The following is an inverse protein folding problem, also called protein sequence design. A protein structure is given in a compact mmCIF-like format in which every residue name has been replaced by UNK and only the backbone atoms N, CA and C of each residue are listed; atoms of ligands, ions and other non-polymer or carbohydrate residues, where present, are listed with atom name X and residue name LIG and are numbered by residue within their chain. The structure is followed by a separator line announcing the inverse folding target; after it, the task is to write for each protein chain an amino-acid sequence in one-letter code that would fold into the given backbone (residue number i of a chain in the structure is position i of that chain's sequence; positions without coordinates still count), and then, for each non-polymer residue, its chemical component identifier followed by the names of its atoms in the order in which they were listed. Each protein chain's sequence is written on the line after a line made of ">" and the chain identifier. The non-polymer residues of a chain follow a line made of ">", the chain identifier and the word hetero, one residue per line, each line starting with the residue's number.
data_IF_867462087670
#
_entry.id   IF_867462087670
#
_cell.length_a   1.000
_cell.length_b   1.000
_cell.length_c   1.000
_cell.angle_alpha   90.00
_cell.angle_beta   90.00
_cell.angle_gamma   90.00
#
_symmetry.space_group_name_H-M   'P 1'
#
loop_
_entity.id
_entity.type
_entity.pdbx_description
1 polymer ?
#
# COMPACT_ATOMS: atom_id res chain seq x y z
N UNK A 1 12.37 -20.26 -27.50
CA UNK A 1 13.59 -20.32 -26.99
C UNK A 1 13.77 -19.80 -25.55
N UNK A 2 14.39 -20.13 -24.69
CA UNK A 2 13.93 -19.80 -23.09
C UNK A 2 15.46 -18.33 -22.97
N UNK A 3 14.78 -17.73 -22.38
CA UNK A 3 15.57 -16.53 -21.94
C UNK A 3 15.79 -16.66 -20.73
N UNK A 4 17.10 -16.88 -20.56
CA UNK A 4 17.86 -16.52 -18.96
C UNK A 4 18.61 -15.63 -18.35
N UNK A 5 17.96 -14.59 -17.38
CA UNK A 5 18.81 -13.61 -17.09
C UNK A 5 20.08 -14.54 -16.11
N UNK A 6 21.11 -13.95 -15.95
CA UNK A 6 22.12 -14.35 -15.22
C UNK A 6 23.40 -13.07 -14.33
N UNK A 7 22.65 -12.99 -13.05
CA UNK A 7 23.79 -11.94 -12.40
C UNK A 7 25.03 -12.48 -11.24
N UNK A 8 25.82 -11.84 -11.59
CA UNK A 8 26.76 -12.21 -10.60
C UNK A 8 27.50 -11.17 -9.64
N UNK A 9 27.94 -11.36 -8.61
CA UNK A 9 28.64 -10.04 -7.77
C UNK A 9 30.00 -10.29 -8.27
N UNK A 10 30.64 -8.79 -8.74
CA UNK A 10 31.99 -9.04 -9.19
C UNK A 10 33.30 -10.12 -8.70
N UNK A 11 32.93 -10.71 -7.13
CA UNK A 11 33.92 -11.05 -7.19
C UNK A 11 33.53 -12.80 -7.33
N UNK A 12 32.51 -13.47 -7.65
CA UNK A 12 31.96 -14.28 -7.48
C UNK A 12 32.15 -14.27 -9.44
N UNK A 13 31.76 -13.33 -10.28
CA UNK A 13 32.63 -13.47 -11.50
C UNK A 13 34.04 -13.87 -11.84
N UNK A 14 34.74 -12.78 -10.74
CA UNK A 14 36.36 -13.38 -10.94
C UNK A 14 36.94 -14.37 -10.25
N UNK A 15 35.77 -15.08 -9.82
CA UNK A 15 35.95 -17.11 -9.46
C UNK A 15 35.70 -17.38 -11.22
N UNK A 16 36.25 -17.36 -12.04
CA UNK A 16 35.58 -18.45 -13.13
C UNK A 16 35.77 -19.89 -13.37
N UNK A 17 36.41 -20.58 -11.94
CA UNK A 17 36.40 -21.98 -11.94
C UNK A 17 34.96 -22.33 -10.54
N UNK A 18 34.39 -21.14 -10.11
CA UNK A 18 33.29 -21.53 -9.47
C UNK A 18 32.03 -21.17 -9.99
N UNK A 19 31.97 -19.76 -11.10
CA UNK A 19 31.24 -19.28 -12.27
C UNK A 19 30.84 -20.05 -12.90
N UNK A 20 31.74 -20.96 -13.79
CA UNK A 20 31.98 -21.96 -15.04
C UNK A 20 31.31 -23.24 -14.05
N UNK A 21 31.70 -23.85 -13.30
CA UNK A 21 30.75 -24.65 -12.18
C UNK A 21 29.66 -25.05 -11.36
N UNK A 22 29.20 -23.22 -11.44
CA UNK A 22 27.56 -23.16 -10.86
C UNK A 22 26.78 -23.16 -12.01
N UNK A 23 27.13 -22.49 -12.85
CA UNK A 23 26.36 -22.27 -15.00
C UNK A 23 26.38 -23.73 -15.03
N UNK A 24 27.62 -24.68 -14.81
CA UNK A 24 26.86 -26.02 -15.59
C UNK A 24 26.19 -26.56 -14.85
N UNK A 25 26.37 -26.31 -13.35
CA UNK A 25 24.78 -26.83 -12.68
C UNK A 25 23.75 -26.38 -13.32
N UNK A 26 23.54 -25.55 -13.12
CA UNK A 26 22.29 -24.94 -14.03
C UNK A 26 21.90 -25.49 -15.74
N UNK A 27 23.09 -25.14 -16.02
CA UNK A 27 22.97 -26.22 -17.57
C UNK A 27 22.34 -27.47 -17.57
N UNK A 28 22.60 -28.33 -16.59
CA UNK A 28 22.25 -29.79 -16.68
C UNK A 28 20.70 -29.79 -16.45
N UNK A 29 20.22 -28.81 -15.40
CA UNK A 29 18.69 -28.59 -15.33
C UNK A 29 18.05 -27.69 -16.17
N UNK A 30 18.55 -27.85 -17.10
CA UNK A 30 17.46 -26.91 -18.40
C UNK A 30 17.78 -27.89 -19.54
N UNK A 31 16.62 -28.41 -20.12
CA UNK A 31 16.42 -29.09 -21.28
C UNK A 31 16.33 -28.70 -22.55
N UNK A 32 16.26 -27.60 -22.50
CA UNK A 32 16.05 -26.69 -23.63
C UNK A 32 16.70 -26.46 -24.85
N UNK A 33 16.88 -27.12 -26.11
CA UNK A 33 17.73 -27.09 -26.82
C UNK A 33 18.20 -25.35 -27.77
N UNK A 34 17.41 -24.12 -26.83
CA UNK A 34 17.21 -23.01 -27.55
C UNK A 34 17.63 -22.03 -26.37
N UNK A 35 18.93 -21.24 -25.53
CA UNK A 35 18.70 -20.69 -24.51
C UNK A 35 19.63 -19.14 -24.91
N UNK A 36 18.80 -18.24 -24.71
CA UNK A 36 19.81 -17.06 -24.75
C UNK A 36 20.03 -16.66 -23.08
N UNK A 37 21.15 -16.10 -23.11
CA UNK A 37 21.49 -15.93 -21.84
C UNK A 37 22.11 -14.55 -21.52
N UNK A 38 21.70 -13.68 -21.14
CA UNK A 38 21.97 -12.19 -20.92
C UNK A 38 22.84 -11.96 -19.58
N UNK A 39 23.96 -11.80 -19.25
CA UNK A 39 25.13 -11.65 -18.02
C UNK A 39 25.44 -10.11 -17.69
N UNK A 40 24.96 -9.79 -16.78
CA UNK A 40 25.47 -8.81 -16.11
C UNK A 40 26.12 -9.37 -14.77
N UNK A 41 26.65 -7.81 -14.37
CA UNK A 41 27.21 -7.21 -13.29
C UNK A 41 26.04 -6.75 -12.18
N UNK A 42 26.53 -7.46 -11.00
CA UNK A 42 25.68 -6.79 -9.47
C UNK A 42 25.38 -5.67 -9.71
N UNK A 43 26.71 -5.01 -9.46
CA UNK A 43 27.02 -3.68 -9.22
C UNK A 43 26.39 -2.25 -10.41
N UNK A 44 26.46 -2.97 -11.52
CA UNK A 44 26.32 -1.80 -12.78
C UNK A 44 24.64 -2.22 -12.75
N UNK A 45 24.17 -2.65 -12.19
CA UNK A 45 22.85 -3.01 -12.15
C UNK A 45 22.50 -1.94 -10.51
N UNK A 46 22.86 -2.38 -9.37
CA UNK A 46 22.39 -1.31 -8.65
C UNK A 46 22.76 0.21 -9.11
N UNK A 47 23.95 0.58 -9.30
CA UNK A 47 24.47 1.84 -9.99
C UNK A 47 23.27 2.42 -11.38
N UNK A 48 22.52 1.69 -11.79
CA UNK A 48 22.00 2.19 -12.92
C UNK A 48 22.46 2.16 -14.12
N UNK A 49 23.90 1.89 -14.57
CA UNK A 49 24.69 1.81 -15.16
C UNK A 49 23.92 0.65 -16.40
N UNK A 50 23.19 0.05 -16.14
CA UNK A 50 22.39 -1.62 -16.93
C UNK A 50 21.52 -1.13 -16.37
N UNK A 51 20.30 -1.12 -17.82
CA UNK A 51 18.64 -1.09 -17.36
C UNK A 51 18.35 -2.56 -17.68
N UNK A 52 17.25 -2.62 -17.02
CA UNK A 52 16.73 -4.28 -17.74
C UNK A 52 15.39 -4.61 -18.02
N UNK A 53 14.96 -4.94 -19.00
CA UNK A 53 14.32 -5.60 -20.13
C UNK A 53 12.76 -5.54 -19.30
N UNK A 54 11.72 -5.26 -19.15
CA UNK A 54 10.62 -5.67 -18.32
C UNK A 54 9.83 -6.74 -18.86
N UNK A 55 9.81 -7.81 -18.12
CA UNK A 55 8.84 -9.20 -18.71
C UNK A 55 9.98 -9.78 -19.84
N UNK A 56 11.22 -9.72 -19.71
CA UNK A 56 11.51 -10.84 -21.22
C UNK A 56 12.30 -11.93 -20.35
N UNK A 57 12.08 -12.22 -19.40
CA UNK A 57 13.29 -13.51 -18.77
C UNK A 57 11.72 -14.15 -18.15
N UNK A 58 12.60 -15.68 -18.83
CA UNK A 58 11.60 -17.00 -17.82
C UNK A 58 12.05 -17.70 -17.21
N UNK A 59 13.56 -17.34 -16.75
CA UNK A 59 14.08 -17.76 -15.86
C UNK A 59 15.43 -16.46 -15.23
N UNK A 60 15.75 -16.19 -14.02
CA UNK A 60 16.69 -16.03 -13.13
C UNK A 60 17.70 -16.46 -12.51
N UNK A 61 19.32 -16.67 -12.97
CA UNK A 61 20.24 -17.15 -12.15
C UNK A 61 20.90 -15.81 -11.46
N UNK A 62 21.22 -16.00 -9.84
CA UNK A 62 21.82 -14.79 -9.26
C UNK A 62 22.87 -15.53 -8.32
N UNK A 63 24.08 -15.09 -8.38
CA UNK A 63 25.04 -15.39 -7.89
C UNK A 63 25.60 -14.39 -7.18
N UNK A 64 25.51 -14.30 -5.87
CA UNK A 64 26.28 -13.44 -4.66
C UNK A 64 27.46 -14.27 -3.49
N UNK A 65 28.46 -13.61 -3.30
CA UNK A 65 29.38 -13.98 -2.72
C UNK A 65 29.49 -13.17 -1.17
N UNK A 66 30.58 -13.75 -0.02
CA UNK A 66 30.37 -12.48 1.13
C UNK A 66 30.58 -11.44 1.18
N UNK A 67 31.52 -10.75 0.07
CA UNK A 67 31.60 -9.37 -0.17
C UNK A 67 30.52 -8.24 -0.97
N UNK A 68 29.48 -9.32 -1.30
CA UNK A 68 27.84 -8.12 -1.55
C UNK A 68 27.42 -7.87 -0.51
N UNK A 69 27.09 -6.21 -0.92
CA UNK A 69 26.24 -5.57 0.00
C UNK A 69 25.16 -6.06 0.03
N UNK A 70 24.11 -5.65 1.24
CA UNK A 70 22.89 -5.39 1.83
C UNK A 70 21.88 -4.65 1.03
N UNK A 71 22.85 -3.53 0.28
CA UNK A 71 22.38 -2.01 -0.27
C UNK A 71 21.99 -2.51 -1.70
N UNK A 72 22.97 -3.09 -2.29
CA UNK A 72 23.22 -4.17 -3.59
C UNK A 72 22.02 -4.75 -3.78
N UNK A 73 21.64 -5.65 -2.91
CA UNK A 73 20.58 -6.95 -3.13
C UNK A 73 19.08 -5.52 -2.94
N UNK A 74 19.10 -4.65 -2.37
CA UNK A 74 17.97 -3.89 -1.85
C UNK A 74 17.69 -3.42 -3.49
N UNK A 75 18.71 -2.60 -3.80
CA UNK A 75 18.45 -1.73 -5.50
C UNK A 75 18.23 -2.86 -6.68
N UNK A 76 18.32 -4.21 -6.27
CA UNK A 76 18.47 -5.48 -7.88
C UNK A 76 16.82 -6.42 -7.27
N UNK A 77 16.64 -6.65 -6.17
CA UNK A 77 15.21 -7.10 -6.23
C UNK A 77 13.92 -7.01 -7.01
N UNK A 78 14.27 -5.61 -6.62
CA UNK A 78 13.06 -4.93 -7.29
C UNK A 78 13.08 -5.22 -8.82
N UNK A 79 14.19 -4.41 -9.48
CA UNK A 79 14.57 -4.04 -10.95
C UNK A 79 14.50 -6.04 -11.66
N UNK A 80 14.88 -6.82 -10.79
CA UNK A 80 14.56 -8.29 -11.18
C UNK A 80 13.18 -8.92 -10.94
N UNK A 81 12.19 -8.14 -10.44
CA UNK A 81 10.95 -8.53 -10.08
C UNK A 81 10.07 -8.18 -11.51
N UNK A 82 10.50 -6.96 -11.51
CA UNK A 82 10.00 -6.35 -13.22
C UNK A 82 10.51 -6.86 -14.30
N UNK A 83 11.69 -7.89 -14.34
CA UNK A 83 12.27 -7.87 -15.40
C UNK A 83 12.12 -9.66 -16.02
N UNK A 84 11.69 -10.44 -14.62
CA UNK A 84 11.49 -11.47 -14.72
C UNK A 84 10.15 -12.07 -14.92
N UNK A 85 9.66 -12.79 -15.81
CA UNK A 85 8.18 -13.18 -16.44
C UNK A 85 7.17 -13.36 -14.43
N UNK A 86 6.22 -13.18 -14.52
CA UNK A 86 4.98 -13.66 -13.57
C UNK A 86 5.07 -15.17 -13.53
N UNK A 87 5.58 -15.91 -12.56
CA UNK A 87 5.50 -17.47 -12.93
C UNK A 87 6.67 -17.65 -12.42
N UNK A 88 7.91 -17.27 -13.08
CA UNK A 88 9.38 -17.42 -13.44
C UNK A 88 9.94 -17.93 -11.71
N UNK A 89 11.11 -18.35 -11.97
CA UNK A 89 11.60 -18.88 -11.03
C UNK A 89 13.13 -18.20 -10.70
N UNK A 90 13.55 -17.72 -9.81
CA UNK A 90 14.65 -16.78 -9.40
C UNK A 90 15.58 -18.27 -8.45
N UNK A 91 16.75 -18.55 -9.07
CA UNK A 91 17.45 -19.19 -8.14
C UNK A 91 18.51 -18.67 -8.19
N UNK A 92 18.94 -18.55 -6.41
CA UNK A 92 20.27 -18.01 -5.75
C UNK A 92 21.63 -19.02 -5.63
N UNK A 93 22.12 -18.57 -5.97
CA UNK A 93 23.42 -19.68 -5.84
C UNK A 93 24.60 -18.57 -4.81
N UNK A 94 25.05 -18.59 -3.61
CA UNK A 94 25.48 -18.11 -2.83
C UNK A 94 25.95 -18.27 -1.67
N UNK A 95 27.33 -17.65 -0.75
CA UNK A 95 27.30 -18.43 0.19
C UNK A 95 27.35 -17.14 1.56
N UNK A 96 25.56 -17.73 1.92
CA UNK A 96 25.36 -16.29 2.88
C UNK A 96 25.72 -16.85 4.65
N UNK A 97 26.25 -15.83 5.42
CA UNK A 97 26.41 -15.83 6.69
C UNK A 97 24.88 -15.79 7.27
N UNK A 98 24.45 -16.55 7.92
CA UNK A 98 23.29 -16.73 8.92
C UNK A 98 22.46 -15.31 8.77
N UNK A 99 22.99 -14.36 9.33
CA UNK A 99 22.45 -12.98 9.47
C UNK A 99 21.78 -12.22 7.85
N UNK A 100 22.74 -12.33 7.29
CA UNK A 100 22.33 -12.31 6.02
C UNK A 100 20.93 -12.87 5.26
N UNK A 101 21.35 -14.17 5.30
CA UNK A 101 20.39 -14.76 4.90
C UNK A 101 18.87 -14.29 5.59
N UNK A 102 19.09 -14.26 6.37
CA UNK A 102 17.09 -13.86 7.53
C UNK A 102 17.43 -12.10 7.06
N UNK A 103 18.44 -11.26 6.36
CA UNK A 103 18.15 -10.13 5.94
C UNK A 103 17.62 -10.59 4.76
N UNK A 104 18.16 -11.19 3.59
CA UNK A 104 17.61 -11.55 2.53
C UNK A 104 16.24 -11.84 1.98
N UNK A 105 16.01 -12.87 2.94
CA UNK A 105 14.50 -13.58 3.08
C UNK A 105 13.33 -12.31 3.46
N UNK A 106 14.04 -11.07 4.14
CA UNK A 106 12.72 -10.17 4.61
C UNK A 106 12.59 -9.28 2.93
N UNK A 107 14.26 -9.21 2.61
CA UNK A 107 14.28 -8.19 1.54
C UNK A 107 13.52 -8.66 0.35
N UNK A 108 13.37 -10.16 -0.20
CA UNK A 108 12.68 -10.82 -1.10
C UNK A 108 11.68 -10.35 -1.05
N UNK A 109 10.96 -10.60 0.32
CA UNK A 109 9.88 -10.69 0.68
C UNK A 109 8.70 -9.12 0.44
N UNK A 110 9.87 -8.28 0.94
CA UNK A 110 9.43 -7.27 0.30
C UNK A 110 9.33 -6.44 -0.72
N UNK A 111 10.28 -7.23 -1.78
CA UNK A 111 10.50 -6.92 -3.21
C UNK A 111 8.95 -7.84 -3.74
N UNK A 112 8.32 -8.40 -3.35
CA UNK A 112 7.13 -8.89 -3.29
C UNK A 112 7.47 -10.74 -4.11
N UNK A 113 8.20 -11.41 -3.62
CA UNK A 113 8.92 -12.22 -3.77
C UNK A 113 7.93 -14.06 -3.28
N UNK A 114 7.99 -14.67 -3.56
CA UNK A 114 7.40 -15.84 -3.04
C UNK A 114 8.48 -16.79 -2.50
N UNK A 115 9.11 -17.47 -1.62
CA UNK A 115 10.04 -18.21 -1.37
C UNK A 115 9.82 -19.74 -1.40
N UNK A 116 10.12 -20.44 -2.74
CA UNK A 116 9.87 -21.66 -2.03
C UNK A 116 10.82 -22.36 -1.15
N UNK A 117 11.94 -22.42 -1.58
CA UNK A 117 12.95 -23.04 -0.84
C UNK A 117 14.20 -22.55 0.12
N UNK A 118 14.83 -22.54 1.01
CA UNK A 118 15.89 -21.86 1.71
C UNK A 118 16.97 -22.64 1.62
N UNK A 119 17.77 -23.14 0.58
CA UNK A 119 18.73 -23.63 0.57
C UNK A 119 18.63 -24.93 -0.62
N UNK A 120 18.80 -24.60 -1.94
CA UNK A 120 19.04 -23.19 -2.57
C UNK A 120 18.08 -22.11 -2.39
N UNK A 121 18.29 -21.06 -2.16
CA UNK A 121 17.26 -20.54 -2.57
C UNK A 121 16.24 -20.04 -3.80
N UNK A 122 15.71 -20.68 -3.59
CA UNK A 122 14.60 -20.42 -5.05
C UNK A 122 12.84 -19.46 -4.71
N UNK A 123 13.33 -18.09 -5.07
CA UNK A 123 12.11 -17.73 -5.12
C UNK A 123 11.69 -17.66 -6.79
N UNK A 124 10.14 -17.41 -6.08
CA UNK A 124 9.02 -17.11 -7.72
C UNK A 124 8.58 -15.73 -7.99
N UNK A 125 8.41 -15.35 -8.75
CA UNK A 125 7.45 -14.27 -8.99
C UNK A 125 6.12 -14.81 -8.91
N UNK A 126 5.17 -14.36 -8.05
CA UNK A 126 3.73 -15.15 -8.21
C UNK A 126 3.17 -14.17 -9.37
N UNK A 127 2.87 -15.79 -10.31
CA UNK A 127 2.10 -15.47 -11.22
C UNK A 127 0.74 -14.12 -10.90
N UNK A 128 0.32 -13.45 -12.02
CA UNK A 128 -0.79 -12.94 -12.04
C UNK A 128 -1.79 -13.37 -11.89
N UNK A 129 -2.41 -13.68 -10.78
CA UNK A 129 -3.65 -13.95 -10.64
C UNK A 129 -4.93 -13.28 -11.16
N UNK A 130 -5.76 -13.73 -12.35
CA UNK A 130 -6.73 -12.88 -12.93
C UNK A 130 -7.58 -13.18 -11.78
N UNK A 131 -7.63 -11.82 -12.19
CA UNK A 131 -8.72 -11.01 -10.84
C UNK A 131 -10.27 -11.89 -11.17
N UNK A 132 -10.71 -12.69 -10.48
CA UNK A 132 -11.41 -13.87 -10.37
C UNK A 132 -12.79 -12.98 -9.79
N UNK A 133 -13.73 -12.65 -10.54
CA UNK A 133 -14.80 -11.82 -10.06
C UNK A 133 -15.60 -12.82 -9.22
N UNK A 134 -15.75 -12.18 -7.54
CA UNK A 134 -16.55 -12.92 -6.84
C UNK A 134 -18.05 -12.44 -7.50
N UNK A 135 -18.35 -13.20 -7.71
CA UNK A 135 -19.51 -13.41 -8.43
C UNK A 135 -20.49 -14.12 -6.55
N UNK A 136 -20.51 -12.74 -6.31
CA UNK A 136 -21.55 -12.97 -4.49
C UNK A 136 -23.18 -12.99 -5.14
N UNK A 137 -23.57 -14.20 -4.77
CA UNK A 137 -25.00 -15.18 -5.50
C UNK A 137 -25.53 -14.38 -4.54
N UNK A 138 -26.31 -13.62 -4.59
CA UNK A 138 -27.33 -13.12 -3.69
C UNK A 138 -28.54 -14.16 -3.62
N UNK A 139 -28.55 -15.00 -2.81
CA UNK A 139 -29.64 -16.42 -2.55
C UNK A 139 -30.82 -15.78 -2.91
N UNK A 140 -31.64 -16.19 -3.79
CA UNK A 140 -33.00 -15.61 -3.33
C UNK A 140 -34.28 -16.51 -3.08
N UNK A 141 -34.11 -16.65 -1.99
CA UNK A 141 -35.08 -17.02 -1.02
C UNK A 141 -36.43 -16.63 -0.71
N UNK A 142 -37.78 -16.67 -1.20
CA UNK A 142 -38.67 -15.91 -0.82
C UNK A 142 -39.14 -16.02 0.74
N UNK A 143 -39.37 -14.64 1.16
CA UNK A 143 -40.28 -14.73 2.55
C UNK A 143 -39.75 -13.49 2.81
N UNK A 144 -40.93 -12.49 3.70
CA UNK A 144 -40.75 -12.02 4.44
C UNK A 144 -40.05 -10.64 4.26
N UNK A 145 -40.93 -9.39 3.39
CA UNK A 145 -40.61 -8.03 3.53
C UNK A 145 -39.89 -7.15 4.29
N UNK A 146 -38.36 -6.76 4.24
CA UNK A 146 -37.83 -5.65 4.25
C UNK A 146 -37.21 -5.11 3.19
N UNK A 147 -37.95 -4.75 2.43
CA UNK A 147 -36.67 -3.69 1.20
C UNK A 147 -36.27 -2.51 1.06
N UNK A 148 -35.32 -2.65 1.37
CA UNK A 148 -34.29 -1.28 0.98
C UNK A 148 -33.52 -1.53 -0.25
N UNK A 149 -34.05 -0.85 -1.28
CA UNK A 149 -33.77 -0.40 -2.67
C UNK A 149 -32.42 0.12 -2.69
N UNK A 150 -31.73 -0.67 -3.43
CA UNK A 150 -30.34 0.68 -3.90
C UNK A 150 -30.08 0.75 -5.41
N UNK A 151 -31.31 1.04 -6.39
CA UNK A 151 -31.15 1.23 -7.17
C UNK A 151 -30.24 2.31 -7.93
N UNK A 152 -29.09 1.28 -7.94
CA UNK A 152 -27.86 1.67 -9.03
C UNK A 152 -28.04 1.71 -10.08
N UNK A 153 -28.74 2.37 -10.79
CA UNK A 153 -28.71 2.71 -12.02
C UNK A 153 -27.86 3.25 -13.59
N UNK A 154 -26.94 2.49 -13.46
CA UNK A 154 -26.13 2.42 -14.73
C UNK A 154 -26.47 2.71 -15.78
N UNK A 155 -27.15 3.88 -16.25
CA UNK A 155 -28.04 3.96 -16.94
C UNK A 155 -26.76 4.37 -18.50
N UNK A 156 -26.66 3.60 -19.27
CA UNK A 156 -25.68 4.16 -20.54
C UNK A 156 -26.55 4.68 -21.71
N UNK A 157 -25.34 5.69 -22.45
CA UNK A 157 -26.09 6.83 -23.24
C UNK A 157 -25.59 5.99 -24.44
N UNK A 158 -26.70 5.81 -25.54
CA UNK A 158 -26.47 5.69 -27.18
C UNK A 158 -26.61 6.76 -28.10
N UNK A 159 -25.66 6.98 -28.80
CA UNK A 159 -25.72 7.72 -30.06
C UNK A 159 -26.06 9.29 -30.05
N UNK A 160 -25.50 9.97 -30.46
CA UNK A 160 -25.56 10.61 -32.25
C UNK A 160 -24.54 11.92 -32.69
N UNK A 161 -24.46 12.13 -33.64
CA UNK A 161 -23.55 12.84 -34.29
C UNK A 161 -21.94 12.03 -34.56
N UNK A 162 -21.50 11.83 -36.12
CA UNK A 162 -21.92 12.17 -37.27
C UNK A 162 -21.48 13.82 -38.15
N UNK A 163 -20.20 13.54 -37.84
CA UNK A 163 -19.41 14.88 -39.09
C UNK A 163 -18.44 13.78 -39.07
N UNK A 164 -18.28 12.84 -40.40
CA UNK A 164 -17.96 13.31 -41.57
C UNK A 164 -16.62 13.52 -42.56
N UNK A 165 -15.78 12.92 -42.76
CA UNK A 165 -14.81 13.03 -44.20
C UNK A 165 -13.76 14.16 -43.75
N UNK A 166 -12.25 13.95 -43.89
CA UNK A 166 -11.78 12.37 -44.55
C UNK A 166 -10.17 12.05 -43.47
N UNK A 167 -9.53 11.82 -44.08
CA UNK A 167 -8.59 11.29 -45.12
C UNK A 167 -7.41 10.88 -45.15
N UNK A 168 -6.61 10.31 -45.91
CA UNK A 168 -5.39 9.34 -46.28
C UNK A 168 -4.03 10.27 -45.33
N UNK A 169 -3.97 9.28 -44.55
CA UNK A 169 -2.54 8.00 -44.72
C UNK A 169 -1.46 8.15 -45.68
N UNK A 170 -0.69 8.61 -45.22
CA UNK A 170 1.12 8.41 -45.93
C UNK A 170 1.70 9.31 -44.78
N UNK A 171 2.92 8.78 -43.65
CA UNK A 171 3.56 7.30 -43.93
C UNK A 171 5.12 7.99 -44.72
N UNK A 172 6.09 7.47 -43.46
CA UNK A 172 7.25 7.45 -43.46
C UNK A 172 8.61 8.15 -44.11
N UNK A 173 9.74 8.66 -44.05
CA UNK A 173 11.15 9.04 -43.96
C UNK A 173 11.15 10.27 -43.76
N UNK A 174 12.04 11.16 -43.44
CA UNK A 174 14.08 10.55 -43.00
C UNK A 174 14.86 11.60 -42.69
N UNK A 175 15.99 11.40 -41.93
CA UNK A 175 16.92 12.67 -42.13
C UNK A 175 15.84 13.99 -41.52
N UNK A 176 17.01 14.90 -41.11
CA UNK A 176 18.34 15.40 -40.73
C UNK A 176 18.70 16.05 -39.52
N UNK A 177 20.29 16.12 -39.65
CA UNK A 177 20.94 16.45 -38.30
C UNK A 177 20.09 18.26 -38.01
N UNK A 178 20.34 18.99 -36.70
CA UNK A 178 21.35 18.46 -35.82
C UNK A 178 21.28 19.63 -34.42
N UNK A 179 22.28 20.45 -33.70
CA UNK A 179 22.24 21.08 -33.00
C UNK A 179 21.44 21.35 -31.69
N UNK A 180 21.73 20.77 -30.71
CA UNK A 180 22.10 21.80 -29.56
C UNK A 180 21.03 22.27 -28.80
N UNK A 181 19.73 22.27 -28.77
CA UNK A 181 18.76 22.75 -28.37
C UNK A 181 18.48 22.41 -26.93
N UNK A 182 19.39 23.71 -25.56
CA UNK A 182 18.74 23.17 -24.40
C UNK A 182 17.68 23.54 -24.19
N UNK A 183 16.54 22.30 -23.36
CA UNK A 183 15.75 22.36 -22.86
C UNK A 183 15.64 22.95 -21.55
N UNK A 184 14.33 24.15 -21.75
CA UNK A 184 14.55 25.15 -20.74
C UNK A 184 13.28 24.72 -19.93
N UNK A 185 13.67 24.45 -18.38
CA UNK A 185 12.81 24.02 -17.34
C UNK A 185 11.80 25.12 -17.26
N UNK A 186 12.06 26.29 -17.01
CA UNK A 186 10.33 26.64 -17.30
C UNK A 186 9.46 26.94 -18.39
N UNK A 187 10.34 26.37 -19.54
CA UNK A 187 9.20 26.01 -20.55
C UNK A 187 8.46 24.58 -20.58
N UNK A 188 8.87 24.05 -20.11
CA UNK A 188 8.38 22.65 -19.51
C UNK A 188 7.30 22.37 -19.00
N UNK A 189 7.07 23.29 -18.14
CA UNK A 189 5.71 23.73 -17.18
C UNK A 189 5.13 24.66 -17.91
N UNK A 190 4.77 24.56 -19.17
CA UNK A 190 3.68 24.73 -19.55
C UNK A 190 1.52 24.81 -18.71
N UNK A 191 1.13 26.05 -19.09
CA UNK A 191 -0.27 25.90 -18.39
C UNK A 191 -0.92 24.62 -18.69
N UNK A 192 -1.12 23.54 -19.15
CA UNK A 192 -1.52 22.42 -19.53
C UNK A 192 -1.44 22.00 -18.14
N UNK A 193 -0.34 21.85 -18.15
CA UNK A 193 -0.41 20.39 -16.69
C UNK A 193 -0.53 20.81 -15.48
N UNK A 194 -1.06 22.40 -15.07
CA UNK A 194 -1.91 22.84 -14.11
C UNK A 194 -2.68 22.70 -14.46
N UNK A 195 -3.30 22.25 -15.88
CA UNK A 195 -4.94 21.97 -16.14
C UNK A 195 -5.48 20.89 -15.73
N UNK A 196 -4.38 19.47 -16.08
CA UNK A 196 -4.48 18.17 -16.36
C UNK A 196 -4.53 18.02 -14.58
N UNK A 197 -4.57 18.79 -13.74
CA UNK A 197 -4.76 18.68 -12.45
C UNK A 197 -6.14 18.79 -12.01
N UNK A 198 -7.27 19.26 -12.79
CA UNK A 198 -8.58 19.33 -12.13
C UNK A 198 -9.03 17.82 -13.29
N UNK A 199 -8.73 17.39 -14.28
CA UNK A 199 -9.18 16.35 -14.87
C UNK A 199 -8.89 14.78 -14.34
N UNK A 200 -8.41 14.63 -12.88
CA UNK A 200 -8.49 14.01 -12.11
C UNK A 200 -9.72 13.27 -12.05
N UNK A 201 -10.20 12.27 -12.47
CA UNK A 201 -11.73 12.00 -11.98
C UNK A 201 -11.90 11.48 -10.46
N UNK A 202 -12.41 12.67 -9.85
CA UNK A 202 -13.17 12.88 -8.33
C UNK A 202 -14.09 11.91 -9.03
N UNK A 203 -13.96 11.42 -7.40
CA UNK A 203 -15.39 10.32 -7.24
C UNK A 203 -16.47 10.69 -7.17
N UNK A 204 -17.86 10.88 -7.51
CA UNK A 204 -18.74 11.67 -7.76
C UNK A 204 -19.42 12.22 -6.99
N UNK A 205 -19.32 13.32 -6.74
CA UNK A 205 -19.65 14.42 -5.37
C UNK A 205 -20.94 14.32 -5.23
N UNK A 206 -21.62 13.51 -5.32
CA UNK A 206 -23.03 13.46 -4.78
C UNK A 206 -23.08 13.14 -2.95
N UNK A 207 -21.77 13.33 -2.56
CA UNK A 207 -22.05 14.37 -1.26
C UNK A 207 -22.05 15.33 -0.83
N UNK A 208 -23.38 15.73 -0.74
CA UNK A 208 -23.59 17.45 -0.93
C UNK A 208 -22.76 17.91 0.89
N UNK A 209 -21.72 19.41 0.68
CA UNK A 209 -21.44 19.41 1.88
C UNK A 209 -22.50 19.22 2.83
N UNK A 210 -22.16 19.34 4.47
CA UNK A 210 -22.82 19.48 5.26
C UNK A 210 -23.81 20.65 5.64
N UNK A 211 -24.36 21.14 5.13
CA UNK A 211 -24.83 22.44 4.75
C UNK A 211 -26.30 21.77 5.76
N UNK A 212 -25.90 22.56 7.51
CA UNK A 212 -26.80 22.48 8.56
C UNK A 212 -28.87 22.61 8.39
N UNK A 213 -29.07 21.48 7.95
CA UNK A 213 -30.37 20.89 7.80
C UNK A 213 -31.06 22.09 8.28
N UNK A 214 -32.18 22.83 7.76
CA UNK A 214 -32.44 23.38 9.15
C UNK A 214 -34.03 22.65 9.24
N UNK A 215 -34.25 22.90 10.20
CA UNK A 215 -35.50 22.04 11.29
C UNK A 215 -36.70 22.53 10.71
N UNK A 216 -37.63 21.85 10.36
CA UNK A 216 -39.11 21.78 10.32
C UNK A 216 -39.67 23.03 10.52
N UNK A 217 -40.45 24.21 9.23
CA UNK A 217 -40.51 25.67 10.15
C UNK A 217 -41.92 25.77 10.94
N UNK A 218 -42.87 24.49 10.77
CA UNK A 218 -44.14 23.76 11.37
C UNK A 218 -44.04 22.81 11.89
N UNK A 219 -43.11 21.99 12.46
CA UNK A 219 -42.79 20.85 13.73
C UNK A 219 -43.99 20.03 14.59
N UNK A 220 -44.87 19.61 14.39
CA UNK A 220 -45.52 19.19 15.60
C UNK A 220 -44.53 17.82 16.28
N UNK A 221 -43.18 18.02 15.45
CA UNK A 221 -42.74 16.51 16.05
C UNK A 221 -41.58 16.73 17.23
N UNK A 222 -41.72 18.03 18.34
CA UNK A 222 -41.34 18.15 19.44
C UNK A 222 -39.36 18.31 19.58
N UNK A 223 -38.94 18.64 18.32
CA UNK A 223 -37.16 18.64 18.18
C UNK A 223 -37.37 20.02 18.63
N UNK A 224 -38.17 21.11 18.13
CA UNK A 224 -38.23 22.42 18.34
C UNK A 224 -37.66 23.08 19.86
N UNK A 225 -38.30 21.78 20.62
CA UNK A 225 -38.08 22.06 21.85
C UNK A 225 -36.97 21.01 22.92
N UNK A 226 -36.58 20.35 21.98
CA UNK A 226 -35.53 19.70 22.16
C UNK A 226 -34.42 20.78 21.98
N UNK A 227 -34.08 21.43 20.65
CA UNK A 227 -33.35 22.40 20.28
C UNK A 227 -33.15 23.39 20.80
N UNK A 228 -34.15 24.37 21.60
CA UNK A 228 -34.44 25.23 21.84
C UNK A 228 -33.89 24.88 23.87
N UNK A 229 -34.09 23.72 24.10
CA UNK A 229 -33.53 23.41 25.32
C UNK A 229 -31.96 23.01 25.63
N UNK A 230 -31.78 22.67 24.40
CA UNK A 230 -30.23 22.28 23.67
C UNK A 230 -29.65 23.81 23.56
N UNK A 231 -30.04 24.24 22.85
CA UNK A 231 -29.95 25.83 22.92
C UNK A 231 -29.36 27.24 24.35
N UNK A 232 -30.69 26.62 25.29
CA UNK A 232 -30.52 27.33 26.50
C UNK A 232 -29.78 26.35 27.38
N UNK A 233 -29.40 25.25 27.40
CA UNK A 233 -28.42 24.90 27.89
C UNK A 233 -27.31 25.09 27.61
N UNK A 234 -26.67 25.10 26.34
CA UNK A 234 -25.34 25.79 25.79
C UNK A 234 -24.95 26.96 26.42
N UNK A 235 -26.28 27.98 26.39
CA UNK A 235 -26.09 29.46 26.19
C UNK A 235 -25.93 29.39 27.79
N UNK A 236 -26.43 28.51 29.03
CA UNK A 236 -26.14 28.78 30.31
C UNK A 236 -25.09 28.11 30.41
N UNK A 237 -24.76 26.70 29.95
CA UNK A 237 -23.19 26.46 30.04
C UNK A 237 -21.92 27.39 29.54
N UNK A 238 -22.26 28.30 28.92
CA UNK A 238 -21.17 29.31 28.74
C UNK A 238 -19.71 28.85 29.25
N UNK A 239 -18.70 28.28 28.52
CA UNK A 239 -17.54 27.90 29.02
C UNK A 239 -16.90 29.07 29.91
N UNK A 240 -16.39 28.61 31.11
CA UNK A 240 -16.07 30.14 32.06
C UNK A 240 -14.50 29.99 31.55
N UNK A 241 -14.09 30.81 30.46
CA UNK A 241 -13.09 31.26 29.78
C UNK A 241 -11.74 31.18 31.16
N UNK A 242 -11.15 30.18 30.91
CA UNK A 242 -9.56 30.17 31.51
C UNK A 242 -8.97 30.83 31.55
N UNK A 243 -9.13 32.08 32.61
CA UNK A 243 -8.05 33.28 32.87
C UNK A 243 -6.56 32.45 32.96
N UNK A 244 -5.91 32.31 32.06
CA UNK A 244 -4.56 32.00 32.41
C UNK A 244 -3.58 33.70 32.89
N UNK A 245 -3.30 33.46 33.86
CA UNK A 245 -2.93 34.59 34.87
C UNK A 245 -1.36 33.40 35.12
N UNK A 246 -0.54 34.22 34.85
CA UNK A 246 1.27 33.90 35.29
C UNK A 246 1.12 33.40 36.38
N UNK A 247 2.28 32.58 36.50
CA UNK A 247 2.66 32.32 38.80
C UNK A 247 1.63 31.20 39.25
N UNK A 248 0.67 30.31 38.59
CA UNK A 248 0.73 28.80 39.62
C UNK A 248 0.65 27.61 39.19
N UNK A 249 0.63 26.99 39.10
CA UNK A 249 1.21 25.38 38.89
C UNK A 249 0.19 24.63 38.24
N UNK A 250 -0.05 24.33 37.41
CA UNK A 250 -1.63 23.39 36.55
C UNK A 250 -1.12 22.21 36.72
N UNK A 251 -2.22 21.92 38.19
CA UNK A 251 -2.11 20.69 38.76
C UNK A 251 -3.56 19.70 37.97
N UNK A 252 -2.66 19.27 36.54
CA UNK A 252 -3.99 18.20 35.59
C UNK A 252 -4.62 17.29 36.68
N UNK A 253 -4.35 17.26 37.79
CA UNK A 253 -4.80 15.84 38.27
C UNK A 253 -6.08 16.11 38.98
N UNK A 254 -6.55 17.34 39.49
CA UNK A 254 -7.65 17.58 40.11
C UNK A 254 -8.78 17.42 39.01
N UNK A 255 -8.60 17.76 37.85
CA UNK A 255 -9.79 17.74 36.64
C UNK A 255 -10.03 16.16 36.33
N UNK A 256 -9.57 15.22 36.43
CA UNK A 256 -9.05 14.10 35.94
C UNK A 256 -9.93 13.40 37.39
N UNK A 257 -9.96 13.65 38.99
CA UNK A 257 -11.26 13.00 39.68
C UNK A 257 -12.93 13.52 39.36
N UNK A 258 -12.89 14.61 38.63
CA UNK A 258 -14.03 14.75 38.57
C UNK A 258 -15.15 14.20 37.17
N UNK A 259 -15.78 13.26 37.96
CA UNK A 259 -17.19 12.68 37.76
C UNK A 259 -16.97 12.00 36.16
N UNK A 260 -16.85 10.96 35.90
CA UNK A 260 -16.94 9.88 34.69
C UNK A 260 -16.02 10.67 33.15
N UNK A 261 -14.43 9.92 33.82
CA UNK A 261 -13.71 10.11 32.59
C UNK A 261 -14.32 9.28 31.19
N UNK A 262 -14.96 10.17 30.36
CA UNK A 262 -15.40 9.19 29.23
C UNK A 262 -14.49 9.49 28.04
N UNK A 263 -14.06 7.94 27.77
CA UNK A 263 -13.00 7.77 26.78
C UNK A 263 -13.70 8.10 25.37
N UNK A 264 -13.15 8.41 24.60
CA UNK A 264 -13.77 9.36 23.26
C UNK A 264 -14.56 8.65 22.39
N UNK A 265 -14.85 7.39 22.37
CA UNK A 265 -16.25 6.58 21.76
C UNK A 265 -17.28 6.32 22.86
N UNK A 266 -17.33 7.59 23.88
CA UNK A 266 -18.42 7.57 25.07
C UNK A 266 -19.45 5.95 25.33
N UNK A 267 -18.90 5.05 25.14
CA UNK A 267 -20.07 4.18 24.60
C UNK A 267 -19.27 2.42 25.25
N UNK A 268 -18.26 2.64 26.01
CA UNK A 268 -17.60 1.36 26.63
C UNK A 268 -18.29 0.57 27.53
N UNK A 269 -19.50 1.22 28.48
CA UNK A 269 -20.72 0.64 29.54
C UNK A 269 -21.72 -0.23 29.09
N UNK A 270 -21.73 -0.03 27.67
CA UNK A 270 -22.82 -0.59 26.84
C UNK A 270 -22.47 -2.07 26.16
N UNK A 271 -21.01 -2.67 26.91
CA UNK A 271 -20.32 -3.74 26.40
C UNK A 271 -19.98 -4.06 25.08
N UNK A 272 -19.49 -5.27 24.40
CA UNK A 272 -18.86 -5.18 23.15
C UNK A 272 -19.18 -5.19 21.94
N UNK A 273 -20.60 -4.97 21.34
CA UNK A 273 -20.89 -4.15 20.80
C UNK A 273 -20.84 -3.29 20.31
N UNK A 274 -20.22 -2.18 21.55
CA UNK A 274 -19.44 -0.54 21.94
C UNK A 274 -18.24 -0.12 21.94
N UNK A 275 -17.53 -1.60 22.18
CA UNK A 275 -15.89 -1.22 22.24
C UNK A 275 -15.30 -1.45 20.80
N UNK A 276 -14.36 -0.47 20.83
CA UNK A 276 -13.62 -0.27 19.38
C UNK A 276 -12.66 -1.81 19.26
N UNK A 277 -12.26 -2.04 18.41
CA UNK A 277 -11.62 -3.35 18.10
C UNK A 277 -10.07 -3.49 18.72
N UNK A 278 -9.45 -2.23 18.91
CA UNK A 278 -8.45 -2.32 19.92
C UNK A 278 -8.65 -2.48 21.99
N UNK A 279 -9.83 -2.63 22.09
CA UNK A 279 -10.28 -2.48 23.22
C UNK A 279 -9.90 -4.35 24.49
N UNK A 280 -9.08 -3.82 25.22
CA UNK A 280 -8.64 -5.21 25.87
C UNK A 280 -9.49 -5.88 26.87
N UNK A 281 -11.01 -4.90 26.55
CA UNK A 281 -12.42 -5.97 27.43
C UNK A 281 -12.97 -6.65 26.77
N UNK A 282 -12.77 -6.70 25.10
CA UNK A 282 -13.33 -7.28 24.03
C UNK A 282 -13.77 -8.68 24.60
N UNK A 283 -14.86 -9.48 24.68
CA UNK A 283 -15.65 -10.66 25.37
C UNK A 283 -15.61 -10.41 26.89
N UNK A 284 -15.45 -9.72 27.60
CA UNK A 284 -15.45 -9.17 29.24
C UNK A 284 -17.08 -8.89 29.49
N UNK A 285 -17.94 -8.79 30.21
CA UNK A 285 -19.02 -8.69 30.38
C UNK A 285 -18.97 -6.72 30.86
N UNK A 286 -20.78 -6.21 30.25
CA UNK A 286 -20.81 -5.12 30.56
C UNK A 286 -20.13 -4.64 32.16
N UNK A 287 -19.81 -3.05 32.01
CA UNK A 287 -19.11 -2.36 33.46
C UNK A 287 -20.44 -2.26 33.68
N UNK A 288 -20.69 -1.77 35.31
CA UNK A 288 -22.12 -1.46 35.43
C UNK A 288 -21.47 -0.11 36.12
N UNK A 289 -22.03 0.77 35.31
CA UNK A 289 -21.99 2.92 35.33
C UNK A 289 -21.69 2.99 36.93
N UNK A 290 -20.61 3.56 36.82
CA UNK A 290 -19.83 4.18 38.27
C UNK A 290 -18.70 3.17 38.90
N UNK A 291 -18.39 1.52 37.94
CA UNK A 291 -17.27 1.02 38.14
C UNK A 291 -15.90 1.63 37.87
N UNK A 292 -14.93 1.44 38.22
CA UNK A 292 -13.13 1.89 37.95
C UNK A 292 -13.04 0.92 37.10
N UNK A 293 -13.19 0.95 35.70
CA UNK A 293 -12.50 0.26 34.51
C UNK A 293 -10.48 0.53 34.40
N UNK A 294 -9.99 -0.24 35.79
CA UNK A 294 -8.77 -0.56 35.84
C UNK A 294 -8.01 -0.86 34.63
N UNK A 295 -7.81 0.28 33.47
CA UNK A 295 -7.19 -0.37 32.32
C UNK A 295 -5.33 -0.66 32.98
N UNK A 296 -5.37 -1.95 33.17
CA UNK A 296 -3.77 -2.22 33.17
C UNK A 296 -2.82 -1.94 32.30
N UNK A 297 -2.00 -1.10 32.45
CA UNK A 297 -1.16 -0.74 31.37
C UNK A 297 -0.55 -1.92 30.43
N UNK A 298 -0.12 -1.66 29.42
CA UNK A 298 0.17 -2.52 28.60
C UNK A 298 2.01 -2.19 28.77
N UNK A 299 2.66 -1.98 29.96
CA UNK A 299 3.77 -1.43 29.68
C UNK A 299 4.38 -2.57 30.48
N UNK A 300 3.97 -3.61 31.04
CA UNK A 300 4.68 -4.85 31.08
C UNK A 300 4.89 -5.78 29.93
N UNK A 301 4.89 -5.08 28.88
CA UNK A 301 4.88 -5.64 27.44
C UNK A 301 6.23 -4.78 26.61
N UNK A 302 6.47 -3.65 27.30
CA UNK A 302 7.59 -2.80 26.89
C UNK A 302 8.83 -2.91 28.07
N UNK A 303 8.44 -4.01 28.63
CA UNK A 303 10.08 -3.88 29.75
C UNK A 303 11.38 -4.37 28.89
N UNK A 304 11.46 -4.59 28.30
CA UNK A 304 12.50 -5.17 27.47
C UNK A 304 12.54 -4.18 26.20
N UNK A 305 11.89 -2.98 25.57
CA UNK A 305 12.40 -1.74 25.10
C UNK A 305 13.35 -0.61 26.20
N UNK A 306 13.22 -0.92 27.75
CA UNK A 306 13.71 -0.03 28.47
C UNK A 306 15.07 -0.31 29.12
N UNK A 307 15.96 -1.28 28.37
CA UNK A 307 17.33 -1.54 28.97
C UNK A 307 18.26 -1.16 27.91
N UNK A 308 17.88 -1.15 26.66
CA UNK A 308 18.63 -0.31 25.74
C UNK A 308 19.04 1.72 25.72
N UNK A 309 19.53 1.99 26.99
CA UNK A 309 19.56 4.01 26.27
C UNK A 309 20.09 3.98 28.25
#
# INVERSE_FOLDING_TARGET
>A
MTTTIVLASPNYAANESKFATSLAKFQANSTDASHQRDIHMIDRIAGNLASLTVNAYDRGLLFLDESTTLEEIKAILPKLFAAVHPGAALSVDGVFAKELADAFERESLLAGWMIESKGPFVLRRPAQVEAVPLKLSTKKSAGASVGVKLDFLFKKPEKQNTLSKNDVLKAAQEEEEGEDDLYDEDALVSDEETQLGKDVLAPPSTCSKPGKKKRCKNCTCGQREQDEAEAAAASAAAPKAVKLTDTMEIDFTELLKSKNAVSSCGSCYLGDAFRCSGCPYIGLPAFKPGEQVLISENRDKLSWMADDL
#
